data_IF_666357688312
#
_entry.id   IF_666357688312
#
_cell.length_a   1.000
_cell.length_b   1.000
_cell.length_c   1.000
_cell.angle_alpha   90.00
_cell.angle_beta   90.00
_cell.angle_gamma   90.00
#
_symmetry.space_group_name_H-M   'P 1'
#
loop_
_entity.id
_entity.type
_entity.pdbx_description
1 polymer ?
#
# COMPACT_ATOMS: atom_id res chain seq x y z
N UNK A 1 0.36 -15.02 -21.32
CA UNK A 1 0.60 -14.17 -19.84
C UNK A 1 0.67 -15.84 -18.80
N UNK A 2 1.78 -14.95 -17.78
CA UNK A 2 1.95 -15.99 -16.84
C UNK A 2 1.65 -15.60 -15.39
N UNK A 3 0.80 -15.47 -14.69
CA UNK A 3 0.24 -15.36 -13.57
C UNK A 3 1.19 -15.98 -12.38
N UNK A 4 2.12 -15.77 -11.54
CA UNK A 4 3.02 -16.46 -10.74
C UNK A 4 2.70 -16.20 -9.45
N UNK A 5 1.91 -16.88 -8.43
CA UNK A 5 1.65 -16.55 -7.26
C UNK A 5 2.04 -17.42 -6.21
N UNK A 6 2.22 -17.47 -4.77
CA UNK A 6 2.05 -18.57 -3.86
C UNK A 6 0.92 -19.26 -3.61
N UNK A 7 -0.60 -18.51 -4.07
CA UNK A 7 -1.55 -18.78 -3.61
C UNK A 7 -2.75 -18.55 -5.36
N UNK A 8 -3.59 -19.76 -5.66
CA UNK A 8 -4.45 -19.39 -6.75
C UNK A 8 -5.43 -18.38 -6.72
N UNK A 9 -5.83 -17.35 -7.32
CA UNK A 9 -6.47 -16.45 -7.37
C UNK A 9 -8.17 -17.06 -7.40
N UNK A 10 -8.94 -16.74 -6.15
CA UNK A 10 -10.49 -16.95 -5.95
C UNK A 10 -10.68 -16.67 -7.39
N UNK A 11 -10.84 -15.70 -8.22
CA UNK A 11 -11.42 -15.28 -9.47
C UNK A 11 -11.11 -16.37 -10.32
N UNK A 12 -11.89 -16.67 -11.38
CA UNK A 12 -11.89 -16.71 -12.43
C UNK A 12 -10.35 -16.95 -13.44
N UNK A 13 -9.18 -17.46 -13.86
CA UNK A 13 -8.30 -17.22 -14.56
C UNK A 13 -8.94 -16.90 -15.72
N UNK A 14 -8.59 -15.90 -16.61
CA UNK A 14 -8.93 -16.17 -17.86
C UNK A 14 -8.07 -17.11 -18.93
N UNK A 15 -8.96 -17.44 -20.28
CA UNK A 15 -8.42 -18.37 -21.09
C UNK A 15 -7.28 -17.28 -21.79
N UNK A 16 -6.31 -18.04 -22.01
CA UNK A 16 -4.77 -17.45 -22.50
C UNK A 16 -4.21 -17.07 -21.39
N UNK A 17 -4.29 -17.07 -20.18
CA UNK A 17 -3.32 -16.51 -18.53
C UNK A 17 -2.57 -18.03 -18.25
N UNK A 18 -1.32 -18.48 -18.60
CA UNK A 18 -1.30 -19.37 -17.65
C UNK A 18 -0.97 -19.16 -15.91
N UNK A 19 -1.30 -19.63 -15.57
CA UNK A 19 -1.12 -19.59 -13.34
C UNK A 19 -0.33 -21.17 -13.25
N UNK A 20 1.08 -20.43 -12.97
CA UNK A 20 2.25 -21.14 -11.87
C UNK A 20 1.95 -20.86 -10.55
N UNK A 21 1.68 -22.24 -9.92
CA UNK A 21 1.77 -21.81 -8.34
C UNK A 21 3.54 -21.37 -7.97
N UNK A 22 4.12 -20.65 -6.68
CA UNK A 22 5.40 -20.52 -6.67
C UNK A 22 5.60 -19.55 -5.70
N UNK A 23 6.94 -19.44 -5.03
CA UNK A 23 7.35 -18.70 -4.49
C UNK A 23 8.46 -17.82 -4.52
N UNK A 24 7.75 -16.41 -4.67
CA UNK A 24 9.43 -15.64 -5.28
C UNK A 24 10.76 -15.99 -4.22
N UNK A 25 10.53 -16.16 -2.73
CA UNK A 25 11.98 -16.58 -2.04
C UNK A 25 12.25 -17.65 -2.13
N UNK A 26 12.57 -18.65 -3.17
CA UNK A 26 12.89 -19.46 -4.03
C UNK A 26 13.06 -19.56 -5.23
N UNK A 27 14.12 -19.76 -5.39
CA UNK A 27 14.66 -18.62 -7.11
C UNK A 27 14.53 -19.69 -7.85
N UNK A 28 14.46 -21.08 -7.29
CA UNK A 28 14.14 -22.21 -8.26
C UNK A 28 12.68 -22.30 -8.65
N UNK A 29 12.11 -21.70 -8.29
CA UNK A 29 10.32 -21.76 -8.45
C UNK A 29 10.02 -20.50 -9.38
N UNK A 30 10.70 -19.14 -9.69
CA UNK A 30 10.99 -18.64 -10.44
C UNK A 30 11.36 -18.62 -11.45
N UNK A 31 12.24 -19.33 -11.55
CA UNK A 31 13.10 -20.18 -13.19
C UNK A 31 12.59 -20.64 -13.89
N UNK A 32 11.79 -21.70 -12.72
CA UNK A 32 10.92 -22.82 -13.78
C UNK A 32 9.46 -22.04 -14.02
N UNK A 33 9.37 -21.03 -13.90
CA UNK A 33 7.50 -20.80 -14.48
C UNK A 33 8.81 -19.89 -15.70
N UNK A 34 9.87 -19.30 -15.97
CA UNK A 34 10.58 -19.25 -16.86
C UNK A 34 10.84 -20.29 -17.93
N UNK A 35 11.17 -21.23 -17.59
CA UNK A 35 11.41 -22.27 -18.42
C UNK A 35 10.29 -22.36 -19.62
N UNK A 36 10.83 -22.48 -20.77
CA UNK A 36 10.28 -22.68 -22.43
C UNK A 36 9.41 -21.22 -22.87
N UNK A 37 9.70 -20.60 -21.93
CA UNK A 37 9.05 -19.58 -22.53
C UNK A 37 9.98 -18.31 -22.91
N UNK A 38 9.62 -17.26 -23.50
CA UNK A 38 10.18 -16.12 -24.01
C UNK A 38 9.59 -14.98 -23.51
N UNK A 39 9.78 -14.36 -22.10
CA UNK A 39 9.43 -13.38 -21.32
C UNK A 39 10.36 -12.23 -21.39
N UNK A 40 9.32 -11.02 -21.71
CA UNK A 40 9.59 -10.32 -22.44
C UNK A 40 9.51 -8.82 -21.32
N UNK A 41 8.59 -9.24 -20.53
CA UNK A 41 8.77 -8.70 -19.08
C UNK A 41 8.12 -8.66 -18.15
N UNK A 42 8.71 -8.67 -16.86
CA UNK A 42 8.57 -8.97 -15.29
C UNK A 42 7.88 -7.58 -14.97
N UNK A 43 6.63 -7.99 -14.67
CA UNK A 43 5.55 -7.23 -13.47
C UNK A 43 6.12 -7.64 -12.03
N UNK A 44 6.84 -7.43 -11.21
CA UNK A 44 7.31 -7.72 -9.92
C UNK A 44 6.19 -6.69 -8.93
N UNK A 45 5.12 -7.50 -8.81
CA UNK A 45 3.96 -6.80 -7.87
C UNK A 45 3.94 -7.43 -6.22
N UNK A 46 4.26 -8.67 -6.35
CA UNK A 46 4.46 -9.75 -5.33
C UNK A 46 4.94 -8.81 -4.01
N UNK A 47 4.22 -8.89 -2.80
CA UNK A 47 5.15 -7.76 -1.37
C UNK A 47 4.28 -8.50 -0.07
N UNK A 48 4.85 -8.60 1.03
CA UNK A 48 4.66 -9.12 2.23
C UNK A 48 4.48 -7.68 3.26
N UNK A 49 3.50 -7.97 4.22
CA UNK A 49 3.79 -6.85 5.16
C UNK A 49 2.94 -5.38 5.46
N UNK A 50 2.51 -5.23 4.32
CA UNK A 50 1.91 -3.89 4.48
C UNK A 50 1.05 -3.33 5.45
N UNK A 51 0.18 -4.39 6.00
CA UNK A 51 -1.00 -3.80 6.90
C UNK A 51 -1.45 -5.12 7.67
N UNK A 52 -2.14 -5.13 8.94
CA UNK A 52 -3.05 -6.50 9.41
C UNK A 52 -1.30 -6.62 10.60
N UNK A 53 -1.83 -8.09 10.97
CA UNK A 53 -1.13 -9.24 11.35
C UNK A 53 0.52 -9.70 10.58
N UNK A 54 0.46 -9.20 8.91
CA UNK A 54 1.30 -9.30 8.13
C UNK A 54 2.67 -8.21 9.04
N UNK A 55 2.60 -7.39 9.02
CA UNK A 55 3.19 -6.38 9.68
C UNK A 55 4.01 -7.01 11.12
N UNK A 56 3.62 -7.82 11.36
CA UNK A 56 4.32 -8.74 12.62
C UNK A 56 5.39 -9.12 12.61
N UNK A 57 5.43 -9.69 11.50
CA UNK A 57 6.15 -10.99 11.41
C UNK A 57 7.68 -10.62 10.17
N UNK A 58 8.41 -9.59 10.69
CA UNK A 58 9.50 -8.97 10.41
C UNK A 58 10.30 -9.78 9.11
N UNK A 59 10.69 -10.82 9.83
CA UNK A 59 11.15 -12.15 8.86
C UNK A 59 10.91 -12.38 7.57
N UNK A 60 9.56 -12.59 7.49
CA UNK A 60 9.01 -12.80 6.40
C UNK A 60 8.87 -11.88 5.61
N UNK A 61 8.39 -10.20 5.96
CA UNK A 61 8.96 -9.16 5.32
C UNK A 61 9.72 -9.19 4.38
N UNK A 62 11.12 -9.12 5.44
CA UNK A 62 12.39 -9.27 4.51
C UNK A 62 13.05 -10.79 3.78
N UNK A 63 12.30 -11.51 4.07
CA UNK A 63 12.50 -13.08 3.21
C UNK A 63 11.91 -12.29 2.07
N UNK A 64 10.84 -12.07 1.75
CA UNK A 64 9.85 -11.85 0.91
C UNK A 64 9.91 -10.42 0.05
N UNK A 65 10.39 -9.14 0.55
CA UNK A 65 10.27 -8.08 -0.45
C UNK A 65 11.94 -7.81 -0.89
N UNK A 66 12.74 -8.39 -0.04
CA UNK A 66 14.25 -7.51 -0.08
C UNK A 66 15.00 -9.52 -0.45
N UNK A 67 14.95 -10.53 -0.20
CA UNK A 67 15.32 -11.93 -0.19
C UNK A 67 14.32 -12.24 -2.37
N UNK A 68 13.27 -12.21 -1.90
CA UNK A 68 12.36 -12.27 -2.92
C UNK A 68 12.68 -11.54 -4.50
N UNK A 69 12.48 -10.07 -4.27
CA UNK A 69 13.25 -9.26 -5.01
C UNK A 69 14.56 -9.73 -5.63
N UNK A 70 15.47 -9.64 -4.65
CA UNK A 70 17.05 -10.60 -5.23
C UNK A 70 16.82 -11.65 -6.01
N UNK A 71 15.94 -12.47 -5.88
CA UNK A 71 16.03 -14.02 -6.28
C UNK A 71 15.12 -13.03 -7.77
N UNK A 72 13.67 -12.58 -7.94
CA UNK A 72 13.78 -11.75 -9.21
C UNK A 72 14.79 -11.14 -10.35
N UNK A 73 15.43 -10.66 -9.20
CA UNK A 73 16.78 -9.86 -10.68
C UNK A 73 17.39 -10.66 -10.93
N UNK A 74 18.17 -11.78 -10.07
CA UNK A 74 18.70 -12.73 -10.64
C UNK A 74 18.08 -13.77 -11.87
N UNK A 75 17.09 -14.26 -11.67
CA UNK A 75 16.24 -14.56 -12.29
C UNK A 75 16.26 -14.18 -13.56
N UNK A 76 15.81 -13.19 -13.89
CA UNK A 76 15.66 -11.99 -15.29
C UNK A 76 16.87 -11.95 -16.00
N UNK A 77 18.08 -11.59 -14.67
CA UNK A 77 19.79 -12.21 -15.40
C UNK A 77 20.04 -13.33 -16.29
N UNK A 78 19.75 -14.19 -15.56
CA UNK A 78 20.05 -15.76 -15.83
C UNK A 78 19.11 -16.12 -16.82
N UNK A 79 17.94 -15.62 -17.18
CA UNK A 79 17.22 -15.95 -17.94
C UNK A 79 16.62 -15.46 -19.28
N UNK A 80 17.97 -14.06 -19.38
CA UNK A 80 18.07 -13.39 -20.36
C UNK A 80 16.43 -12.08 -20.82
N UNK A 81 15.72 -12.11 -19.35
CA UNK A 81 14.50 -11.37 -19.30
C UNK A 81 15.36 -9.89 -19.50
N UNK A 82 14.29 -8.81 -20.78
CA UNK A 82 15.39 -7.23 -21.03
C UNK A 82 14.61 -6.47 -20.15
N UNK A 83 13.19 -6.70 -19.29
CA UNK A 83 12.78 -5.79 -18.56
C UNK A 83 12.05 -6.29 -17.28
N UNK A 84 11.95 -5.19 -16.38
CA UNK A 84 11.41 -5.11 -15.16
C UNK A 84 10.64 -4.56 -14.93
N UNK A 85 9.74 -4.06 -14.35
CA UNK A 85 8.45 -3.12 -13.37
C UNK A 85 8.53 -3.38 -12.44
N UNK A 86 8.66 -2.63 -11.27
CA UNK A 86 8.45 -3.02 -9.97
C UNK A 86 7.45 -2.04 -9.73
N UNK A 87 6.87 -2.58 -8.31
CA UNK A 87 5.62 -2.25 -7.58
C UNK A 87 6.31 -1.78 -6.24
N UNK A 88 6.67 -0.08 -6.36
CA UNK A 88 7.14 0.00 -4.95
C UNK A 88 5.99 0.65 -4.44
N UNK A 89 6.30 1.77 -3.57
CA UNK A 89 5.18 2.79 -2.34
C UNK A 89 5.81 4.08 -2.24
N UNK A 90 4.92 5.28 -2.54
CA UNK A 90 5.73 6.23 -1.66
C UNK A 90 6.01 6.53 -0.55
N UNK A 91 5.62 5.10 0.75
CA UNK A 91 6.58 5.12 1.92
C UNK A 91 7.89 5.06 1.52
N UNK A 92 8.29 4.99 0.64
CA UNK A 92 9.86 5.00 0.78
C UNK A 92 10.41 6.40 0.99
N UNK A 93 9.66 7.16 0.43
CA UNK A 93 10.09 8.64 0.87
C UNK A 93 9.28 9.48 2.40
N UNK A 94 8.08 8.75 2.42
CA UNK A 94 7.74 9.22 3.29
C UNK A 94 7.63 8.49 4.67
N UNK A 95 7.69 9.71 5.89
CA UNK A 95 7.75 8.49 7.46
C UNK A 95 6.86 9.74 8.48
N UNK A 96 6.02 10.64 7.85
CA UNK A 96 5.20 10.94 8.69
C UNK A 96 5.06 12.61 8.44
N UNK A 97 6.16 13.20 7.28
CA UNK A 97 6.44 14.55 7.50
C UNK A 97 5.59 15.03 6.43
N UNK A 98 5.17 16.26 6.04
CA UNK A 98 4.30 16.65 5.60
C UNK A 98 4.97 17.25 3.79
N UNK A 99 4.37 16.66 3.03
CA UNK A 99 5.25 16.63 1.50
C UNK A 99 4.01 17.34 0.79
N UNK A 100 4.18 18.27 0.20
CA UNK A 100 3.06 19.17 -0.91
C UNK A 100 3.53 18.97 -2.44
N UNK A 101 3.17 18.38 -3.18
CA UNK A 101 3.36 18.31 -4.57
C UNK A 101 5.18 17.55 -4.88
N UNK A 102 5.05 17.25 -3.98
CA UNK A 102 6.58 16.29 -3.85
C UNK A 102 6.91 15.26 -5.25
N UNK A 103 7.95 15.67 -6.00
CA UNK A 103 8.34 14.86 -6.89
C UNK A 103 9.28 13.60 -6.64
N UNK A 104 9.83 13.20 -7.88
CA UNK A 104 11.06 11.75 -7.51
C UNK A 104 12.45 12.34 -7.34
N UNK A 105 12.98 13.45 -7.01
CA UNK A 105 14.12 14.48 -6.76
C UNK A 105 14.33 14.04 -5.26
N UNK A 106 13.30 14.05 -4.53
CA UNK A 106 12.69 14.40 -3.16
C UNK A 106 13.41 12.67 -2.64
N UNK A 107 14.70 12.81 -1.57
CA UNK A 107 15.44 11.66 -1.18
C UNK A 107 14.69 10.50 -0.26
N UNK A 108 15.41 9.56 -0.07
CA UNK A 108 15.04 8.47 0.26
C UNK A 108 15.00 8.82 1.45
N UNK A 109 13.48 8.33 2.31
CA UNK A 109 13.71 8.41 3.55
C UNK A 109 15.04 7.82 4.39
N UNK A 110 15.53 7.76 5.24
CA UNK A 110 16.55 7.08 5.68
C UNK A 110 16.56 5.75 6.62
N UNK A 111 16.55 4.44 6.80
CA UNK A 111 16.27 3.12 6.63
C UNK A 111 15.74 3.02 8.43
N UNK A 112 16.66 4.18 8.93
CA UNK A 112 16.11 4.11 10.69
C UNK A 112 15.13 4.79 11.03
N UNK A 113 14.72 5.73 10.35
CA UNK A 113 13.50 6.06 10.24
C UNK A 113 12.42 6.20 9.76
N UNK A 114 12.12 4.66 9.25
CA UNK A 114 10.83 4.06 8.50
C UNK A 114 10.01 3.82 9.77
N UNK A 115 8.23 4.51 9.96
CA UNK A 115 7.99 3.94 10.87
C UNK A 115 7.72 2.47 10.67
N UNK A 116 7.38 1.79 9.89
CA UNK A 116 6.68 0.13 9.81
C UNK A 116 7.94 -0.39 8.82
N UNK A 117 8.28 -1.75 9.04
CA UNK A 117 9.47 -2.44 8.36
C UNK A 117 8.94 -2.89 6.94
N UNK A 118 7.55 -2.71 6.41
CA UNK A 118 7.34 -3.02 5.40
C UNK A 118 7.66 -2.06 4.60
N UNK A 119 7.72 -0.60 4.82
CA UNK A 119 7.94 0.55 4.13
C UNK A 119 9.52 0.67 3.60
N UNK A 120 10.78 0.25 5.03
CA UNK A 120 11.68 0.48 5.15
C UNK A 120 12.28 -1.00 3.98
N UNK A 121 11.81 -1.93 3.79
CA UNK A 121 11.88 -3.36 2.68
C UNK A 121 11.77 -2.81 2.01
N UNK A 122 10.91 -2.37 1.29
CA UNK A 122 10.06 -1.32 -0.13
C UNK A 122 11.09 -0.64 -0.28
N UNK A 123 11.72 0.07 0.35
CA UNK A 123 12.98 1.34 0.17
C UNK A 123 13.99 0.43 -0.58
N UNK A 124 14.40 -0.21 0.24
CA UNK A 124 15.53 -1.50 -0.23
C UNK A 124 15.61 -2.17 -1.08
N UNK A 125 14.16 -2.55 -1.43
CA UNK A 125 14.12 -3.40 -2.66
C UNK A 125 14.04 -2.12 -3.82
N UNK A 126 13.67 -1.72 -3.90
CA UNK A 126 13.05 -0.57 -5.07
C UNK A 126 14.91 -0.10 -5.45
N UNK A 127 16.01 0.39 -4.08
CA UNK A 127 17.31 0.84 -4.51
C UNK A 127 17.56 -0.18 -5.71
N UNK A 128 17.35 -1.90 -5.11
CA UNK A 128 18.01 -2.80 -5.70
C UNK A 128 17.28 -2.96 -7.00
N UNK A 129 16.55 -2.70 -7.51
CA UNK A 129 15.80 -2.75 -8.95
C UNK A 129 16.23 -1.64 -9.45
N UNK A 130 16.42 -0.51 -8.86
CA UNK A 130 16.96 0.88 -9.40
C UNK A 130 18.39 0.74 -10.29
N UNK A 131 19.19 0.36 -8.90
CA UNK A 131 20.42 -0.84 -9.18
C UNK A 131 21.02 -1.19 -10.33
N UNK A 132 19.78 -2.01 -10.40
CA UNK A 132 20.15 -3.14 -11.37
C UNK A 132 20.12 -3.13 -12.62
N UNK A 133 19.59 -1.94 -13.10
CA UNK A 133 19.81 -1.23 -14.30
C UNK A 133 20.53 -1.54 -15.03
N UNK A 134 20.33 -1.73 -16.48
CA UNK A 134 22.18 -1.89 -17.19
C UNK A 134 22.90 -2.79 -16.92
N UNK A 135 22.51 -3.85 -15.96
CA UNK A 135 23.33 -5.06 -15.60
C UNK A 135 23.04 -5.72 -16.88
N UNK A 136 24.20 -6.60 -17.49
CA UNK A 136 24.20 -8.11 -18.64
C UNK A 136 23.34 -8.89 -18.09
N UNK A 137 22.56 -9.29 -18.91
CA UNK A 137 22.53 -10.56 -19.08
C UNK A 137 22.56 -11.59 -19.61
N UNK A 138 22.84 -12.79 -18.88
CA UNK A 138 23.44 -14.23 -19.27
C UNK A 138 22.98 -14.66 -20.32
N UNK A 139 21.29 -14.41 -20.80
CA UNK A 139 21.19 -14.59 -22.36
C UNK A 139 20.86 -14.48 -22.96
N UNK A 140 20.53 -14.25 -24.34
CA UNK A 140 20.10 -13.33 -25.12
C UNK A 140 20.90 -12.36 -25.63
N UNK A 141 22.54 -11.92 -24.70
CA UNK A 141 22.57 -10.48 -24.89
C UNK A 141 21.76 -9.04 -24.41
N UNK A 142 22.54 -8.16 -24.43
CA UNK A 142 21.83 -6.93 -24.09
C UNK A 142 21.58 -6.97 -22.69
N UNK A 143 20.80 -5.73 -22.30
CA UNK A 143 20.89 -5.15 -20.54
C UNK A 143 19.50 -5.57 -19.87
N UNK A 144 19.47 -5.80 -18.96
CA UNK A 144 18.13 -5.41 -17.86
C UNK A 144 17.81 -4.28 -17.70
N UNK A 145 16.49 -3.77 -17.82
CA UNK A 145 16.12 -2.34 -18.04
C UNK A 145 15.10 -2.11 -16.70
N UNK A 146 15.33 -1.79 -15.55
CA UNK A 146 14.49 -1.40 -14.72
C UNK A 146 13.66 -0.25 -14.62
N UNK A 147 12.41 -0.49 -13.97
CA UNK A 147 12.14 1.12 -13.51
C UNK A 147 11.19 0.66 -12.12
N UNK A 148 10.44 1.75 -11.35
CA UNK A 148 9.67 1.50 -10.35
C UNK A 148 8.83 2.54 -10.18
N UNK A 149 7.73 1.58 -10.05
CA UNK A 149 6.12 2.68 -9.91
C UNK A 149 6.33 2.63 -8.24
N UNK A 150 5.20 4.02 -7.79
CA UNK A 150 5.65 4.36 -6.44
C UNK A 150 4.06 4.83 -6.57
N UNK A 151 2.79 4.09 -6.35
CA UNK A 151 1.51 4.12 -6.10
C UNK A 151 0.98 4.67 -4.73
N UNK A 152 0.44 5.99 -4.80
CA UNK A 152 -0.70 6.06 -3.91
C UNK A 152 -1.24 4.99 -3.19
N UNK A 153 -2.34 5.47 -2.37
CA UNK A 153 -3.15 4.14 -1.78
C UNK A 153 -4.35 3.98 -2.42
N UNK A 154 -4.09 2.42 -3.00
CA UNK A 154 -4.77 1.84 -4.13
C UNK A 154 -6.03 1.60 -3.43
N UNK A 155 -7.08 1.91 -4.56
CA UNK A 155 -8.75 1.27 -4.51
C UNK A 155 -9.37 1.15 -5.43
N UNK A 156 -10.32 -0.36 -5.44
CA UNK A 156 -11.22 -0.14 -6.50
C UNK A 156 -11.78 -1.92 -5.79
N UNK A 157 -12.43 -1.86 -7.13
CA UNK A 157 -13.31 -3.46 -6.56
C UNK A 157 -12.81 -4.78 -6.61
N UNK A 158 -12.81 -5.35 -5.27
CA UNK A 158 -12.23 -6.42 -4.99
C UNK A 158 -10.62 -6.12 -4.26
N UNK A 159 -11.16 -4.94 -3.46
CA UNK A 159 -9.66 -4.38 -3.21
C UNK A 159 -9.88 -5.12 -1.39
N UNK A 160 -8.89 -5.68 -1.13
CA UNK A 160 -9.10 -6.55 0.20
C UNK A 160 -8.32 -6.23 1.53
N UNK A 161 -7.95 -5.42 1.62
CA UNK A 161 -7.48 -4.62 2.68
C UNK A 161 -7.67 -3.44 3.34
N UNK A 162 -7.55 -2.39 2.48
CA UNK A 162 -8.50 -0.95 3.51
C UNK A 162 -9.46 -0.91 3.60
N UNK A 163 -10.58 -1.72 1.93
CA UNK A 163 -12.02 -0.98 2.32
C UNK A 163 -12.39 -1.99 2.80
N UNK A 164 -12.35 -3.27 2.52
CA UNK A 164 -13.01 -4.22 3.59
C UNK A 164 -12.83 -3.98 5.05
N UNK A 165 -11.75 -3.46 5.79
CA UNK A 165 -11.28 -3.27 7.20
C UNK A 165 -12.25 -2.10 7.58
N UNK A 166 -12.32 -1.06 7.09
CA UNK A 166 -13.58 0.25 6.94
C UNK A 166 -14.76 -0.33 6.70
N UNK A 167 -15.31 -1.08 5.84
CA UNK A 167 -16.65 -1.88 5.85
C UNK A 167 -16.35 -2.64 7.34
N UNK A 168 -16.18 -3.56 7.83
CA UNK A 168 -16.03 -4.11 8.87
C UNK A 168 -16.07 -3.29 9.98
N UNK A 169 -15.16 -1.98 9.81
CA UNK A 169 -15.71 -1.42 11.52
C UNK A 169 -16.91 -0.53 11.45
N UNK A 170 -17.52 -0.57 9.84
CA UNK A 170 -18.87 0.44 9.97
C UNK A 170 -19.46 -0.63 10.54
N UNK A 171 -19.86 -2.15 10.00
CA UNK A 171 -20.76 -2.87 10.55
C UNK A 171 -20.50 -3.27 11.99
N UNK A 172 -19.59 -3.17 12.71
CA UNK A 172 -19.46 -3.01 14.30
C UNK A 172 -19.54 -1.88 15.36
N UNK A 173 -20.02 -0.87 14.09
CA UNK A 173 -20.46 0.39 15.01
C UNK A 173 -19.16 0.77 15.53
N UNK A 174 -17.43 0.83 15.06
CA UNK A 174 -16.62 1.31 15.40
C UNK A 174 -16.18 2.24 14.93
N UNK A 175 -16.73 2.68 13.50
CA UNK A 175 -16.26 4.08 12.59
C UNK A 175 -17.24 5.15 13.15
N UNK A 176 -17.16 6.13 14.03
CA UNK A 176 -17.81 7.07 15.21
C UNK A 176 -17.31 8.29 14.93
N UNK A 177 -15.66 8.23 14.93
CA UNK A 177 -15.00 9.48 14.45
C UNK A 177 -13.83 9.82 13.81
N UNK A 178 -13.54 10.99 13.01
CA UNK A 178 -12.65 11.14 12.13
C UNK A 178 -11.30 11.72 12.91
N UNK A 179 -10.37 11.81 12.23
CA UNK A 179 -9.14 12.52 12.90
C UNK A 179 -8.17 13.33 12.13
N UNK A 180 -7.60 14.29 12.99
CA UNK A 180 -6.31 15.15 12.00
C UNK A 180 -7.26 16.46 11.78
N UNK A 181 -6.33 16.97 10.68
CA UNK A 181 -6.87 18.07 10.06
C UNK A 181 -7.98 18.20 9.37
N UNK A 182 -8.97 18.24 9.01
CA UNK A 182 -8.96 18.47 8.03
C UNK A 182 -9.06 18.96 6.58
N UNK A 183 -8.21 19.75 6.51
CA UNK A 183 -7.63 20.34 5.39
C UNK A 183 -6.02 19.40 5.00
N UNK A 184 -5.96 18.18 5.84
CA UNK A 184 -4.70 17.26 5.21
C UNK A 184 -4.93 17.30 3.95
N UNK A 185 -4.05 16.78 2.75
CA UNK A 185 -4.47 16.20 1.63
C UNK A 185 -3.56 15.02 1.44
N UNK A 186 -3.97 13.94 0.84
CA UNK A 186 -3.80 12.76 0.82
C UNK A 186 -3.81 12.42 -0.63
N UNK A 187 -3.49 11.08 -1.32
CA UNK A 187 -3.58 10.71 -2.32
C UNK A 187 -4.02 8.71 -2.65
N UNK A 188 -4.93 8.81 -3.47
CA UNK A 188 -5.32 7.71 -4.00
C UNK A 188 -4.80 7.22 -5.01
N UNK A 189 -5.00 5.67 -5.73
CA UNK A 189 -5.13 5.77 -7.23
C UNK A 189 -6.19 4.20 -7.28
N UNK A 190 -6.68 4.77 -8.44
CA UNK A 190 -7.81 3.44 -8.89
C UNK A 190 -6.66 2.17 -9.26
N UNK A 191 -7.20 0.69 -9.29
CA UNK A 191 -6.86 -0.37 -9.76
C UNK A 191 -6.20 -0.09 -11.42
N UNK A 192 -7.40 0.46 -11.68
CA UNK A 192 -7.13 0.37 -13.43
C UNK A 192 -5.85 1.32 -13.55
N UNK A 193 -5.64 2.47 -13.45
CA UNK A 193 -4.87 3.50 -13.54
C UNK A 193 -3.47 2.92 -13.04
N UNK A 194 -3.31 2.29 -12.11
CA UNK A 194 -2.22 1.62 -11.62
C UNK A 194 -1.63 0.62 -12.72
N UNK A 195 -3.05 -0.25 -13.19
CA UNK A 195 -2.60 -0.84 -14.11
C UNK A 195 -2.05 -0.41 -16.04
N UNK A 196 -2.69 0.79 -15.93
CA UNK A 196 -2.13 1.44 -16.86
C UNK A 196 -0.64 1.86 -16.81
N UNK A 197 -0.41 2.24 -16.05
CA UNK A 197 0.82 2.71 -15.32
C UNK A 197 1.88 1.84 -15.64
N UNK A 198 1.81 0.52 -15.22
CA UNK A 198 2.64 -0.69 -15.44
C UNK A 198 2.86 -0.99 -16.99
N UNK A 199 1.49 -0.83 -17.69
CA UNK A 199 1.57 -1.21 -18.85
C UNK A 199 1.96 0.18 -19.62
N UNK A 200 2.29 1.54 -19.35
CA UNK A 200 3.07 2.36 -20.11
C UNK A 200 4.34 2.12 -19.26
N UNK A 201 5.03 1.60 -18.15
CA UNK A 201 5.85 2.04 -17.84
C UNK A 201 6.92 1.26 -18.68
N UNK A 202 6.50 -0.47 -18.75
CA UNK A 202 6.94 -1.54 -19.41
C UNK A 202 7.00 -1.10 -21.20
N UNK A 203 6.58 -0.07 -21.52
CA UNK A 203 6.51 0.21 -23.16
C UNK A 203 7.50 1.28 -23.42
N UNK A 204 7.18 1.90 -21.77
CA UNK A 204 8.95 3.24 -21.93
C UNK A 204 9.72 2.89 -21.49
N UNK A 205 10.33 0.83 -21.12
CA UNK A 205 11.53 0.64 -20.84
C UNK A 205 12.20 0.05 -22.81
N UNK A 206 11.33 0.00 -23.42
CA UNK A 206 11.12 -0.45 -25.24
C UNK A 206 12.39 0.77 -25.71
N UNK A 207 13.26 -0.22 -26.70
CA UNK A 207 14.12 0.64 -27.17
C UNK A 207 13.79 1.85 -28.21
N UNK A 208 12.28 1.45 -29.14
CA UNK A 208 11.50 2.14 -29.39
C UNK A 208 11.08 3.68 -28.98
N UNK A 209 11.67 3.37 -27.44
CA UNK A 209 10.84 4.75 -26.68
C UNK A 209 12.59 5.24 -26.04
N UNK A 210 13.34 4.52 -26.52
CA UNK A 210 14.83 5.51 -25.88
C UNK A 210 15.09 4.89 -24.66
N UNK A 211 14.32 3.59 -24.24
CA UNK A 211 14.73 3.51 -23.04
C UNK A 211 14.13 4.42 -21.87
N UNK A 212 13.31 5.39 -21.87
CA UNK A 212 13.32 6.70 -21.32
C UNK A 212 12.82 6.77 -19.62
N UNK A 213 12.86 5.06 -19.27
CA UNK A 213 11.95 4.93 -17.44
C UNK A 213 12.65 3.98 -17.53
N UNK A 214 13.86 3.42 -18.20
CA UNK A 214 15.28 2.99 -17.54
C UNK A 214 15.85 3.41 -16.12
N UNK A 215 15.84 2.85 -15.02
CA UNK A 215 16.68 3.31 -13.96
C UNK A 215 15.73 4.27 -13.42
N UNK A 216 14.34 4.43 -13.31
CA UNK A 216 13.33 5.58 -13.26
C UNK A 216 12.57 5.40 -11.62
N UNK A 217 12.24 5.99 -10.83
CA UNK A 217 10.90 5.52 -10.50
C UNK A 217 10.29 7.07 -10.47
N UNK A 218 8.58 6.35 -10.59
CA UNK A 218 7.05 7.51 -10.88
C UNK A 218 6.67 7.93 -9.74
N UNK A 219 6.01 8.22 -9.43
CA UNK A 219 4.54 8.44 -8.69
C UNK A 219 3.53 8.39 -9.46
N UNK A 220 2.31 7.49 -8.82
CA UNK A 220 1.58 7.31 -9.83
C UNK A 220 0.18 7.37 -8.74
N UNK A 221 -0.74 7.92 -8.83
CA UNK A 221 -1.92 8.51 -8.19
C UNK A 221 -3.40 8.78 -9.43
N UNK A 222 -4.15 9.59 -8.73
CA UNK A 222 -5.45 9.85 -9.58
C UNK A 222 -5.20 11.00 -9.80
N UNK A 223 -4.10 11.97 -9.03
CA UNK A 223 -4.00 13.42 -9.24
C UNK A 223 -4.93 14.43 -8.48
N UNK A 224 -5.71 13.94 -7.45
CA UNK A 224 -6.66 14.51 -6.77
C UNK A 224 -6.54 14.19 -5.66
N UNK A 225 -5.83 15.13 -4.45
CA UNK A 225 -5.28 15.16 -3.33
C UNK A 225 -6.71 15.21 -2.68
N UNK A 226 -7.19 14.74 -1.88
CA UNK A 226 -8.17 14.57 -1.02
C UNK A 226 -7.97 14.41 0.60
N UNK A 227 -9.09 15.11 1.34
CA UNK A 227 -8.85 14.22 2.32
C UNK A 227 -8.89 12.85 2.71
N UNK A 228 -8.09 12.02 3.79
CA UNK A 228 -8.12 10.75 3.78
C UNK A 228 -9.84 10.50 4.26
N UNK A 229 -10.25 10.90 5.22
CA UNK A 229 -11.71 10.22 5.25
C UNK A 229 -12.84 10.94 4.92
N UNK A 230 -12.92 11.95 3.60
CA UNK A 230 -13.65 12.77 3.13
C UNK A 230 -13.57 11.76 1.61
N UNK A 231 -12.58 10.87 1.28
CA UNK A 231 -12.16 10.06 0.36
C UNK A 231 -13.18 8.86 0.23
N UNK A 232 -13.44 8.25 1.70
CA UNK A 232 -14.64 7.02 2.50
C UNK A 232 -15.73 7.14 2.18
N UNK A 233 -16.43 8.71 2.21
CA UNK A 233 -17.41 9.42 2.51
C UNK A 233 -18.55 8.73 1.56
N UNK A 234 -18.73 8.66 0.31
CA UNK A 234 -19.36 7.94 -0.78
C UNK A 234 -19.12 6.35 -0.54
N UNK A 235 -18.55 5.81 0.24
CA UNK A 235 -18.36 4.21 0.60
C UNK A 235 -19.05 4.36 1.64
N UNK A 236 -19.15 4.98 2.97
CA UNK A 236 -19.80 4.72 3.97
C UNK A 236 -21.17 5.66 3.47
N UNK A 237 -21.94 6.21 3.33
CA UNK A 237 -23.35 6.54 2.93
C UNK A 237 -23.96 6.03 1.93
N UNK A 238 -23.10 5.46 0.74
CA UNK A 238 -23.59 4.22 0.15
C UNK A 238 -23.84 2.71 0.62
N UNK A 239 -23.34 2.86 1.47
CA UNK A 239 -23.31 1.96 2.36
C UNK A 239 -24.66 1.84 3.37
N UNK A 240 -25.12 2.42 3.66
CA UNK A 240 -26.19 3.54 4.54
C UNK A 240 -25.81 3.67 5.58
N UNK A 241 -24.49 3.81 6.12
CA UNK A 241 -24.35 4.31 7.56
C UNK A 241 -24.02 5.93 7.68
N UNK A 242 -24.29 6.57 8.56
CA UNK A 242 -23.98 7.91 8.69
C UNK A 242 -22.42 8.32 8.77
N UNK A 243 -21.72 9.23 8.09
CA UNK A 243 -20.44 10.01 8.13
C UNK A 243 -20.77 10.23 9.45
N UNK A 244 -19.13 9.70 10.01
CA UNK A 244 -18.87 10.38 11.26
C UNK A 244 -18.93 11.95 11.18
N UNK A 245 -19.39 12.34 12.64
CA UNK A 245 -19.90 14.35 12.32
C UNK A 245 -17.95 14.87 13.79
N UNK A 246 -17.97 13.69 14.57
CA UNK A 246 -16.95 14.15 15.44
C UNK A 246 -15.24 13.61 15.20
N UNK A 247 -14.79 14.69 14.86
CA UNK A 247 -13.30 14.96 14.63
C UNK A 247 -12.04 15.21 15.83
N UNK A 248 -11.49 13.98 16.20
CA UNK A 248 -10.59 14.09 16.95
C UNK A 248 -9.29 14.85 16.83
N UNK A 249 -8.27 15.10 18.07
CA UNK A 249 -6.94 16.08 17.64
C UNK A 249 -6.08 14.78 17.03
N UNK A 250 -5.48 14.68 15.91
CA UNK A 250 -4.33 13.64 15.79
C UNK A 250 -3.28 13.48 16.31
N UNK A 251 -3.07 14.22 17.31
CA UNK A 251 -1.81 13.88 18.50
C UNK A 251 -2.74 13.01 19.61
N UNK A 252 -4.19 12.98 19.65
CA UNK A 252 -4.99 11.96 21.06
C UNK A 252 -4.81 10.89 19.89
N UNK A 253 -4.94 10.89 19.14
CA UNK A 253 -5.14 9.46 18.51
C UNK A 253 -3.94 8.79 17.87
N UNK A 254 -2.39 9.52 17.65
CA UNK A 254 -1.25 9.22 17.97
C UNK A 254 -0.83 8.65 19.29
N UNK A 255 -1.11 9.56 20.49
CA UNK A 255 -1.28 8.87 21.60
C UNK A 255 -1.75 7.35 21.80
N UNK A 256 -2.88 7.08 21.79
CA UNK A 256 -3.51 5.70 21.81
C UNK A 256 -2.88 5.11 20.84
N UNK A 257 -2.26 4.84 19.56
CA UNK A 257 -2.04 4.27 18.92
C UNK A 257 -0.44 3.86 19.54
N UNK A 258 0.32 4.88 20.13
CA UNK A 258 1.85 4.24 20.70
C UNK A 258 1.00 3.60 21.83
N UNK A 259 0.33 3.90 22.80
CA UNK A 259 -0.38 2.67 23.88
C UNK A 259 -0.75 1.76 23.03
N UNK A 260 -1.45 1.47 22.00
CA UNK A 260 -1.67 0.00 21.58
C UNK A 260 -0.98 -0.87 21.02
N UNK A 261 0.29 -0.21 20.78
CA UNK A 261 1.12 -0.62 20.62
C UNK A 261 2.20 -1.23 21.22
N UNK A 262 2.66 -0.28 22.62
CA UNK A 262 3.44 -0.75 23.92
C UNK A 262 2.42 -1.81 24.42
N UNK A 263 1.26 -1.94 24.13
CA UNK A 263 0.46 -3.13 24.82
C UNK A 263 0.68 -4.23 24.61
N UNK A 264 1.08 -4.60 23.39
CA UNK A 264 1.42 -5.44 22.34
C UNK A 264 2.61 -5.41 22.39
N UNK A 265 3.06 -5.00 22.55
CA UNK A 265 4.90 -5.02 22.51
C UNK A 265 5.03 -6.03 24.12
N UNK A 266 4.33 -5.59 25.12
CA UNK A 266 4.38 -6.45 26.24
C UNK A 266 3.81 -7.63 26.41
N UNK A 267 2.14 -7.25 26.02
CA UNK A 267 1.23 -8.81 26.07
C UNK A 267 1.10 -9.99 24.72
N UNK A 268 1.61 -8.94 23.85
CA UNK A 268 1.81 -9.96 22.62
C UNK A 268 2.48 -11.24 22.13
N UNK A 269 3.23 -11.53 23.46
CA UNK A 269 3.94 -12.89 23.77
C UNK A 269 2.83 -13.79 24.16
N UNK A 270 2.05 -13.42 25.10
CA UNK A 270 0.70 -14.13 25.68
C UNK A 270 -0.58 -13.85 25.20
N UNK A 271 -0.62 -12.74 24.26
CA UNK A 271 -1.74 -12.55 24.09
C UNK A 271 -1.81 -11.52 22.60
N UNK A 272 -1.78 -12.88 21.28
CA UNK A 272 -1.56 -12.48 20.14
C UNK A 272 -2.74 -11.77 19.79
N UNK A 273 -3.05 -10.30 20.32
CA UNK A 273 -3.72 -9.19 19.56
C UNK A 273 -3.39 -8.65 18.62
N UNK A 274 -4.36 -8.25 17.74
CA UNK A 274 -3.44 -7.23 16.40
C UNK A 274 -4.25 -5.58 17.22
N UNK A 275 -3.18 -4.32 17.52
CA UNK A 275 -3.31 -3.41 17.28
C UNK A 275 -4.31 -2.64 16.49
N UNK A 276 -5.23 -2.15 17.19
CA UNK A 276 -6.29 -1.24 16.42
C UNK A 276 -5.96 -0.73 15.22
N UNK A 277 -5.15 0.54 15.58
CA UNK A 277 -4.36 1.69 14.51
C UNK A 277 -2.95 1.63 15.57
N UNK A 278 -2.09 1.59 14.60
CA UNK A 278 -0.84 1.82 14.41
C UNK A 278 0.01 3.34 14.47
N UNK A 279 0.20 3.82 14.45
CA UNK A 279 1.26 4.95 14.23
C UNK A 279 1.76 5.31 13.18
N UNK A 280 1.79 4.93 12.49
CA UNK A 280 2.24 4.75 11.07
C UNK A 280 0.57 4.82 10.25
N UNK A 281 -0.08 4.29 10.60
CA UNK A 281 -1.49 4.32 10.14
C UNK A 281 -2.25 5.37 10.59
N UNK A 282 -1.83 6.00 11.39
CA UNK A 282 -2.08 7.59 11.95
C UNK A 282 -1.45 8.50 10.72
N UNK A 283 -0.08 8.87 10.82
CA UNK A 283 0.45 9.30 9.87
C UNK A 283 0.17 9.29 8.69
N UNK A 284 -0.28 8.39 7.87
CA UNK A 284 -1.16 7.76 6.52
C UNK A 284 -2.08 8.51 6.26
N UNK A 285 -2.91 8.80 7.28
CA UNK A 285 -4.18 9.23 7.53
C UNK A 285 -4.27 10.84 7.89
N UNK A 286 -3.97 11.01 8.52
CA UNK A 286 -3.37 12.25 9.11
C UNK A 286 -2.82 13.48 8.44
N UNK A 287 -1.66 13.02 8.34
CA UNK A 287 -0.70 13.76 7.45
C UNK A 287 -1.09 14.48 6.16
N UNK A 288 -0.41 15.37 5.52
CA UNK A 288 -0.37 16.08 4.01
C UNK A 288 0.41 15.63 3.58
N UNK A 289 0.66 14.42 2.39
CA UNK A 289 1.14 14.22 1.72
C UNK A 289 0.56 13.79 0.08
N UNK A 290 1.20 14.55 -0.68
CA UNK A 290 0.86 14.01 -2.18
C UNK A 290 1.86 14.34 -3.12
N UNK A 291 1.71 14.10 -4.68
CA UNK A 291 2.93 14.00 -5.41
C UNK A 291 2.65 14.53 -6.72
N UNK A 292 3.53 15.07 -7.28
CA UNK A 292 3.57 15.55 -8.44
C UNK A 292 3.43 14.42 -9.61
N UNK A 293 2.70 14.22 -10.77
CA UNK A 293 2.64 13.55 -11.40
C UNK A 293 3.10 14.13 -12.86
N UNK A 294 3.49 14.83 -13.05
CA UNK A 294 4.51 15.86 -14.16
C UNK A 294 5.40 14.43 -15.11
N UNK A 295 6.06 14.06 -14.35
CA UNK A 295 7.65 13.10 -14.51
C UNK A 295 6.80 11.87 -15.29
N UNK A 296 5.72 11.30 -14.78
CA UNK A 296 5.13 10.15 -15.59
C UNK A 296 4.17 10.64 -16.57
N UNK A 297 3.47 11.86 -16.54
CA UNK A 297 2.92 12.73 -17.71
C UNK A 297 4.03 12.60 -18.91
N UNK A 298 4.95 12.87 -18.84
CA UNK A 298 5.93 13.25 -19.56
C UNK A 298 6.86 12.21 -19.95
N UNK A 299 7.22 11.35 -19.34
CA UNK A 299 8.14 10.19 -19.59
C UNK A 299 7.04 9.04 -20.22
N UNK A 300 6.30 8.11 -19.23
CA UNK A 300 5.24 7.40 -19.61
C UNK A 300 3.76 7.48 -20.41
N UNK A 301 3.67 8.76 -20.20
CA UNK A 301 2.38 9.48 -21.41
C UNK A 301 0.96 9.05 -20.02
N UNK A 302 1.04 9.14 -18.90
CA UNK A 302 0.39 8.48 -18.16
C UNK A 302 -0.73 9.50 -17.63
N UNK A 303 -2.17 9.44 -18.01
CA UNK A 303 -3.29 9.96 -17.70
C UNK A 303 -4.12 9.39 -16.95
N UNK A 304 -4.38 9.82 -15.39
CA UNK A 304 -5.47 9.35 -15.09
C UNK A 304 -6.45 9.57 -15.38
N UNK A 305 -7.37 7.92 -15.49
CA UNK A 305 -8.61 8.20 -15.20
C UNK A 305 -9.26 8.73 -14.44
N UNK A 306 -10.93 9.11 -14.55
CA UNK A 306 -11.53 9.47 -12.81
C UNK A 306 -12.31 8.57 -12.45
N UNK A 307 -11.89 7.80 -11.95
CA UNK A 307 -13.17 7.27 -10.71
C UNK A 307 -13.33 7.66 -9.27
N UNK A 308 -14.22 6.85 -9.13
CA UNK A 308 -15.57 7.25 -7.99
C UNK A 308 -15.71 5.62 -7.23
N UNK A 309 -16.26 5.81 -6.23
CA UNK A 309 -16.32 4.55 -4.93
C UNK A 309 -17.39 3.92 -5.29
N UNK A 310 -18.09 4.29 -6.25
CA UNK A 310 -19.83 3.52 -6.55
C UNK A 310 -19.52 2.29 -7.20
N UNK A 311 -18.44 1.95 -7.93
CA UNK A 311 -18.12 0.51 -7.82
C UNK A 311 -17.86 0.11 -6.68
N UNK A 312 -16.99 -0.08 -5.79
CA UNK A 312 -16.69 -0.44 -4.49
C UNK A 312 -17.80 -0.61 -3.72
N UNK A 313 -18.80 0.18 -3.49
CA UNK A 313 -19.95 0.63 -2.83
C UNK A 313 -20.79 -0.76 -3.86
N UNK A 314 -21.07 -0.61 -4.59
CA UNK A 314 -21.94 -1.80 -5.23
C UNK A 314 -21.69 -3.19 -5.25
N UNK A 315 -20.10 -3.27 -5.35
CA UNK A 315 -19.30 -4.67 -4.95
C UNK A 315 -19.51 -4.80 -3.48
N UNK A 316 -19.39 -4.17 -2.82
CA UNK A 316 -19.26 -4.70 -1.21
C UNK A 316 -20.92 -5.12 -1.09
N UNK A 317 -21.74 -4.40 -2.07
CA UNK A 317 -23.37 -4.09 -1.63
C UNK A 317 -23.98 -6.27 -1.87
N UNK A 318 -23.35 -6.42 -2.90
CA UNK A 318 -23.73 -7.36 -4.12
C UNK A 318 -23.00 -8.77 -3.21
N UNK A 319 -21.85 -8.43 -2.25
CA UNK A 319 -21.41 -9.23 -1.21
C UNK A 319 -21.79 -9.68 -0.09
N UNK A 320 -23.13 -8.41 -0.04
CA UNK A 320 -24.11 -8.83 1.14
C UNK A 320 -23.63 -7.99 2.54
N UNK A 321 -22.69 -6.83 2.11
CA UNK A 321 -22.23 -6.07 3.02
C UNK A 321 -23.04 -4.07 3.23
N UNK A 322 -23.27 -3.99 4.18
CA UNK A 322 -23.94 -2.57 4.44
C UNK A 322 -25.04 -2.78 5.57
N UNK A 323 -25.88 -1.72 5.73
CA UNK A 323 -26.49 -1.58 6.84
C UNK A 323 -28.36 -2.22 6.42
N UNK A 324 -28.60 -3.48 6.82
CA UNK A 324 -29.64 -3.65 7.01
C UNK A 324 -30.98 -3.30 7.45
N UNK A 325 -32.10 -2.88 7.04
CA UNK A 325 -33.07 -1.94 7.06
C UNK A 325 -33.35 -2.53 8.52
N UNK A 326 -33.86 -2.20 9.29
CA UNK A 326 -34.30 -2.89 10.95
C UNK A 326 -33.01 -2.93 11.65
N UNK A 327 -31.97 -3.18 11.90
CA UNK A 327 -30.55 -3.50 12.54
C UNK A 327 -30.63 -2.08 13.55
N UNK A 328 -31.14 -2.72 14.52
CA UNK A 328 -30.74 -2.02 15.88
C UNK A 328 -29.26 -1.35 16.26
N UNK A 329 -28.94 -0.19 16.07
CA UNK A 329 -27.47 0.03 16.57
C UNK A 329 -27.13 -1.20 17.83
N UNK A 330 -26.50 -1.87 17.82
CA UNK A 330 -25.98 -2.61 18.84
C UNK A 330 -25.51 -1.81 20.07
N UNK A 331 -26.15 -0.58 20.85
CA UNK A 331 -26.19 0.32 21.35
C UNK A 331 -25.72 -0.21 22.49
N UNK A 332 -24.63 0.50 23.13
CA UNK A 332 -24.47 0.70 24.59
C UNK A 332 -22.60 0.50 24.99
N UNK A 333 -22.88 -0.67 25.18
CA UNK A 333 -21.57 -1.60 26.16
C UNK A 333 -20.36 -0.86 25.13
N UNK A 334 -20.18 -1.39 23.90
CA UNK A 334 -18.79 -0.88 23.02
C UNK A 334 -18.72 0.63 23.55
N UNK A 335 -19.84 1.35 22.97
CA UNK A 335 -19.41 2.97 23.52
C UNK A 335 -19.27 3.44 24.42
N UNK A 336 -19.37 2.55 25.23
CA UNK A 336 -19.27 3.24 26.81
C UNK A 336 -17.59 2.47 27.37
N UNK A 337 -17.21 1.89 26.73
CA UNK A 337 -15.70 1.09 26.90
C UNK A 337 -14.75 1.77 25.91
N UNK A 338 -14.94 2.28 24.80
CA UNK A 338 -14.38 3.02 23.88
C UNK A 338 -14.36 4.59 24.81
N UNK A 339 -15.50 5.05 25.20
CA UNK A 339 -15.03 6.19 26.01
C UNK A 339 -14.33 6.33 27.56
N UNK A 340 -14.44 5.33 28.27
CA UNK A 340 -13.88 4.89 29.44
C UNK A 340 -12.28 4.49 28.36
N UNK A 341 -11.91 4.13 28.07
CA UNK A 341 -10.71 3.85 27.07
C UNK A 341 -10.25 5.16 26.92
N UNK A 342 -10.80 5.88 26.11
CA UNK A 342 -10.44 7.50 25.84
C UNK A 342 -10.42 8.16 26.63
N UNK A 343 -10.96 8.53 27.72
CA UNK A 343 -10.76 9.17 28.83
C UNK A 343 -9.36 8.47 29.67
N UNK A 344 -9.19 7.48 30.13
CA UNK A 344 -8.32 6.80 30.65
C UNK A 344 -6.58 6.96 29.72
N UNK A 345 -6.55 7.05 28.33
CA UNK A 345 -5.70 7.41 27.98
C UNK A 345 -5.32 9.01 27.87
N UNK A 346 -6.98 9.66 27.91
CA UNK A 346 -6.46 11.64 28.18
C UNK A 346 -5.76 11.46 29.39
N UNK A 347 -6.42 10.38 30.54
CA UNK A 347 -5.72 11.35 31.89
C UNK A 347 -4.06 11.00 32.25
N UNK A 348 -3.91 9.61 31.36
CA UNK A 348 -2.41 8.99 31.82
C UNK A 348 -1.75 9.91 30.69
N UNK A 349 -2.03 10.97 29.36
CA UNK A 349 -1.43 11.62 28.60
C UNK A 349 -1.03 12.55 29.30
N UNK A 350 -1.92 12.90 30.11
CA UNK A 350 -2.27 14.65 30.91
C UNK A 350 -1.30 14.23 32.08
N UNK A 351 -0.86 12.77 32.91
CA UNK A 351 0.03 12.59 33.88
C UNK A 351 1.71 12.04 33.11
N UNK A 352 1.98 12.48 31.51
CA UNK A 352 3.11 12.04 30.94
C UNK A 352 3.55 13.27 29.84
N UNK A 353 3.59 14.58 30.69
CA UNK A 353 3.88 15.45 29.58
C UNK A 353 5.46 15.31 28.93
N UNK A 354 6.49 14.36 29.38
CA UNK A 354 7.99 14.38 29.16
C UNK A 354 7.91 13.71 27.93
N UNK A 355 6.57 13.08 27.26
CA UNK A 355 7.22 11.94 26.43
C UNK A 355 6.54 12.43 24.63
N UNK A 356 6.46 13.58 24.49
CA UNK A 356 6.17 13.88 23.45
C UNK A 356 7.34 15.16 23.07
N UNK A 357 7.81 14.36 21.68
CA UNK A 357 8.76 15.25 21.19
C UNK A 357 8.01 16.41 20.21
N UNK A 358 8.75 17.93 20.66
CA UNK A 358 8.45 18.99 20.12
C UNK A 358 8.51 18.61 18.58
N UNK A 359 7.02 18.79 17.84
CA UNK A 359 6.98 18.78 16.24
C UNK A 359 7.38 20.57 16.06
#
# INVERSE_FOLDING_TARGET
MILFDISRPAQTIPEGIQFILGDIRHLSDIENAFQGVDVACVFHIASYGMSGREQLNRSLIEEVNVGGTDNILQACRRRGVPRLVYTSTFNVIFGGQVIRNGDESLPYLPLHLHPDHYSRTKSIAEKKVLSANGTALERGGGVLSTCALRPAGIYGPGEQRHLPRIVSYMEKGLFRFVYGDPKSLVEFVHVDNLVQAHILASEALKANKGHIAAGQPYFISDGRPVNNFEFFRPLVEGLGYKFPSIRLPLTLIYCFAFLTEMTHFILGRLYNFQPFLTRTEVYKTGVTHYFSLEKAKKELGYEAQLFDLQEAVEWFKAHGHGRRPGSRDSKCLVRDWLVILLLVTMVLAWLLPSVIPSV
#
